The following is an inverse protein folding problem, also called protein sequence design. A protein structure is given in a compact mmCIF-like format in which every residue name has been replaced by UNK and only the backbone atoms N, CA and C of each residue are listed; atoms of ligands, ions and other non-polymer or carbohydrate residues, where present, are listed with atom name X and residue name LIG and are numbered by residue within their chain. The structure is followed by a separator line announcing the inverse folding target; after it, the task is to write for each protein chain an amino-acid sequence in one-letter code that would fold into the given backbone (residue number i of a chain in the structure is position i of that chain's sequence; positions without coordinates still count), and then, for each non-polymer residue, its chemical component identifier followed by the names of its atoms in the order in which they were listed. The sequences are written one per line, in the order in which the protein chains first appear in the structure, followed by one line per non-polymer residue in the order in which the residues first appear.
data_IF_455208243160
#
_entry.id   IF_455208243160
#
_cell.length_a   1.000
_cell.length_b   1.000
_cell.length_c   1.000
_cell.angle_alpha   90.00
_cell.angle_beta   90.00
_cell.angle_gamma   90.00
#
_symmetry.space_group_name_H-M   'P 1'
#
loop_
_entity.id
_entity.type
_entity.pdbx_description
1 polymer ?
#
# COMPACT_ATOMS: atom_id res chain seq x y z
N UNK A 1 -15.46 -59.56 -27.20
CA UNK A 1 -15.99 -58.48 -27.75
C UNK A 1 -15.13 -57.15 -28.13
N UNK A 2 -15.32 -56.50 -29.46
CA UNK A 2 -14.53 -55.88 -29.89
C UNK A 2 -14.42 -54.90 -29.32
N UNK A 3 -13.31 -53.81 -28.77
CA UNK A 3 -13.59 -52.89 -28.25
C UNK A 3 -13.40 -51.78 -29.32
N UNK A 4 -14.61 -51.29 -29.56
CA UNK A 4 -14.75 -50.00 -30.72
C UNK A 4 -14.02 -48.69 -29.92
N UNK A 5 -12.78 -48.55 -30.51
CA UNK A 5 -11.93 -47.54 -30.16
C UNK A 5 -12.41 -46.19 -31.04
N UNK A 6 -13.07 -45.07 -30.36
CA UNK A 6 -13.75 -44.17 -30.90
C UNK A 6 -12.39 -43.68 -31.79
N UNK A 7 -12.45 -43.06 -32.89
CA UNK A 7 -11.78 -42.40 -33.61
C UNK A 7 -11.31 -40.72 -33.34
N UNK A 8 -9.95 -40.32 -33.13
CA UNK A 8 -9.71 -39.30 -32.26
C UNK A 8 -10.15 -37.56 -33.05
N UNK A 9 -10.39 -36.85 -32.31
CA UNK A 9 -11.37 -35.79 -33.19
C UNK A 9 -9.80 -35.30 -34.19
N UNK A 10 -10.69 -35.32 -35.43
CA UNK A 10 -9.60 -34.18 -36.51
C UNK A 10 -9.28 -32.74 -36.21
N UNK A 11 -8.37 -32.44 -35.64
CA UNK A 11 -8.13 -31.59 -35.22
C UNK A 11 -7.20 -30.79 -36.55
N UNK A 12 -7.73 -30.28 -37.41
CA UNK A 12 -7.20 -29.41 -38.51
C UNK A 12 -6.72 -28.53 -38.22
N UNK A 13 -5.74 -28.22 -38.65
CA UNK A 13 -4.73 -26.96 -37.99
C UNK A 13 -5.60 -25.83 -38.26
N UNK A 14 -6.24 -25.38 -39.13
CA UNK A 14 -7.19 -24.63 -39.44
C UNK A 14 -7.84 -24.06 -38.73
N UNK A 15 -8.29 -24.90 -37.66
CA UNK A 15 -9.53 -24.67 -36.57
C UNK A 15 -8.82 -24.21 -35.52
N UNK A 16 -7.57 -25.02 -34.71
CA UNK A 16 -6.76 -24.26 -34.14
C UNK A 16 -6.28 -23.19 -34.19
N UNK A 17 -5.86 -22.62 -35.21
CA UNK A 17 -5.43 -21.55 -35.42
C UNK A 17 -6.64 -20.50 -35.37
N UNK A 18 -7.61 -20.97 -35.91
CA UNK A 18 -8.94 -19.84 -35.76
C UNK A 18 -9.10 -19.41 -34.18
N UNK A 19 -8.77 -20.39 -33.57
CA UNK A 19 -9.65 -20.31 -31.70
C UNK A 19 -8.52 -19.93 -31.49
N UNK A 20 -7.04 -19.68 -31.85
CA UNK A 20 -5.95 -18.74 -31.26
C UNK A 20 -6.22 -17.31 -31.56
N UNK A 21 -6.67 -17.23 -32.86
CA UNK A 21 -6.66 -15.85 -33.62
C UNK A 21 -7.97 -15.12 -32.28
N UNK A 22 -9.15 -15.97 -32.08
CA UNK A 22 -10.59 -15.44 -31.46
C UNK A 22 -9.90 -15.31 -29.74
N UNK A 23 -9.16 -15.95 -29.46
CA UNK A 23 -8.33 -15.74 -27.99
C UNK A 23 -7.75 -14.69 -27.75
N UNK A 24 -6.98 -14.74 -29.02
CA UNK A 24 -5.90 -12.98 -29.25
C UNK A 24 -6.69 -11.99 -29.32
N UNK A 25 -7.92 -11.87 -30.14
CA UNK A 25 -9.08 -10.86 -29.94
C UNK A 25 -9.99 -10.48 -28.78
N UNK A 26 -9.98 -11.66 -28.02
CA UNK A 26 -10.20 -11.40 -26.59
C UNK A 26 -9.83 -11.25 -25.58
N UNK A 27 -8.19 -11.24 -26.08
CA UNK A 27 -7.23 -10.85 -24.65
C UNK A 27 -7.36 -9.43 -25.41
N UNK A 28 -6.58 -9.06 -26.36
CA UNK A 28 -6.68 -7.46 -26.96
C UNK A 28 -8.12 -6.76 -26.39
N UNK A 29 -9.22 -6.98 -27.07
CA UNK A 29 -10.45 -6.23 -26.36
C UNK A 29 -10.19 -6.36 -24.59
N UNK A 30 -10.17 -7.18 -23.99
CA UNK A 30 -9.91 -7.28 -22.37
C UNK A 30 -8.83 -6.40 -21.85
N UNK A 31 -7.41 -6.56 -22.99
CA UNK A 31 -6.68 -5.24 -22.21
C UNK A 31 -6.65 -3.97 -22.76
N UNK A 32 -7.69 -3.68 -24.00
CA UNK A 32 -8.12 -2.78 -24.25
C UNK A 32 -9.49 -2.06 -23.49
N UNK A 33 -10.09 -3.07 -22.99
CA UNK A 33 -11.13 -2.50 -21.82
C UNK A 33 -10.60 -2.02 -20.00
N UNK A 34 -9.38 -2.74 -20.33
CA UNK A 34 -8.85 -2.25 -18.76
C UNK A 34 -7.89 -1.04 -18.75
N UNK A 35 -7.12 -0.95 -20.28
CA UNK A 35 -6.82 0.67 -20.19
C UNK A 35 -7.38 1.96 -20.37
N UNK A 36 -8.35 1.67 -21.36
CA UNK A 36 -9.19 2.53 -22.02
C UNK A 36 -10.43 2.75 -20.96
N UNK A 37 -10.97 1.94 -20.06
CA UNK A 37 -11.80 2.58 -19.16
C UNK A 37 -11.11 2.52 -17.91
N UNK A 38 -11.47 3.58 -17.26
CA UNK A 38 -11.13 4.67 -15.95
C UNK A 38 -10.99 3.36 -14.77
N UNK A 39 -11.35 2.30 -15.03
CA UNK A 39 -11.39 1.03 -13.88
C UNK A 39 -9.96 0.69 -13.40
N UNK A 40 -9.21 1.75 -12.68
CA UNK A 40 -7.92 1.22 -12.02
C UNK A 40 -8.36 0.46 -11.29
N UNK A 41 -8.83 -0.98 -11.05
CA UNK A 41 -9.04 -1.53 -9.38
C UNK A 41 -8.31 -0.62 -8.27
N UNK A 42 -8.42 -0.08 -7.51
CA UNK A 42 -7.88 0.21 -6.39
C UNK A 42 -6.65 -0.29 -5.99
N UNK A 43 -5.50 0.35 -6.04
CA UNK A 43 -4.44 -0.52 -5.48
C UNK A 43 -4.60 -1.01 -4.04
N UNK A 44 -4.23 -2.47 -4.06
CA UNK A 44 -4.31 -3.05 -2.45
C UNK A 44 -2.93 -2.03 -1.77
N UNK A 45 -2.80 -1.07 -2.01
CA UNK A 45 -1.67 -0.30 -1.18
C UNK A 45 -2.72 -0.68 0.38
N UNK A 46 -1.76 -1.96 0.74
CA UNK A 46 -1.72 -1.86 2.64
C UNK A 46 -2.42 -0.73 2.91
N UNK A 47 -3.71 -0.67 3.74
CA UNK A 47 -4.82 0.34 3.74
C UNK A 47 -3.86 0.73 4.84
N UNK A 48 -3.28 1.82 4.88
CA UNK A 48 -2.72 2.41 6.16
C UNK A 48 -3.86 2.60 7.11
N UNK A 49 -3.50 1.83 7.92
CA UNK A 49 -4.51 1.95 9.08
C UNK A 49 -5.18 3.61 10.02
N UNK A 50 -4.45 4.34 9.52
CA UNK A 50 -4.58 5.20 9.22
C UNK A 50 -4.11 6.15 7.92
N UNK A 51 -5.42 6.42 7.07
CA UNK A 51 -5.11 6.70 5.73
C UNK A 51 -6.11 8.40 6.32
N UNK A 52 -5.19 9.66 6.30
CA UNK A 52 -5.76 11.04 6.53
C UNK A 52 -6.37 10.60 4.87
N UNK A 53 -7.27 11.66 5.48
CA UNK A 53 -8.73 12.11 4.53
C UNK A 53 -8.05 12.87 3.48
N UNK A 54 -8.21 12.79 1.91
CA UNK A 54 -7.85 13.85 0.98
C UNK A 54 -8.42 15.50 1.15
N UNK A 55 -9.38 15.53 2.29
CA UNK A 55 -9.65 16.66 2.65
C UNK A 55 -9.07 17.32 3.99
N UNK A 56 -8.23 16.44 4.66
CA UNK A 56 -7.24 17.49 5.64
C UNK A 56 -6.30 18.54 5.28
N UNK A 57 -6.27 19.49 5.70
CA UNK A 57 -5.35 20.57 5.74
C UNK A 57 -4.12 20.09 5.41
N UNK A 58 -2.64 20.34 4.66
CA UNK A 58 -1.14 19.90 5.37
C UNK A 58 -0.83 20.43 6.69
N UNK A 59 -1.64 21.36 7.67
CA UNK A 59 -1.56 22.03 8.23
C UNK A 59 -1.84 20.90 9.68
N UNK A 60 -3.00 21.15 9.69
CA UNK A 60 -4.08 19.93 10.51
C UNK A 60 -3.45 19.05 10.53
N UNK A 61 -2.84 18.18 9.40
CA UNK A 61 -2.10 16.42 9.48
C UNK A 61 -0.31 16.73 10.00
N UNK A 62 0.01 18.17 9.95
CA UNK A 62 1.35 18.42 10.47
C UNK A 62 0.79 18.44 12.07
N UNK A 63 0.02 19.60 12.77
CA UNK A 63 -0.52 19.44 14.18
C UNK A 63 -0.58 17.95 14.78
N UNK A 64 -1.40 17.14 13.94
CA UNK A 64 -1.68 15.96 14.23
C UNK A 64 -0.37 15.01 14.63
N UNK A 65 0.58 15.00 13.33
CA UNK A 65 1.66 14.45 13.72
C UNK A 65 2.21 14.94 14.45
N UNK A 66 2.98 16.12 15.13
CA UNK A 66 3.75 16.57 16.18
C UNK A 66 2.95 16.16 17.55
N UNK A 67 1.52 16.16 17.71
CA UNK A 67 0.48 15.38 18.91
C UNK A 67 1.00 14.01 19.06
N UNK A 68 1.01 13.48 17.96
CA UNK A 68 1.42 11.75 18.10
C UNK A 68 2.88 11.36 18.38
N UNK A 69 3.45 12.24 17.97
CA UNK A 69 5.54 12.40 18.40
C UNK A 69 5.17 12.32 19.59
N UNK A 70 4.49 13.32 20.34
CA UNK A 70 4.39 14.24 21.53
C UNK A 70 3.81 12.62 22.65
N UNK A 71 2.81 12.15 22.26
CA UNK A 71 2.62 10.76 22.84
C UNK A 71 3.14 9.61 22.50
N UNK A 72 4.01 9.60 21.75
CA UNK A 72 5.14 8.63 21.32
C UNK A 72 6.66 8.84 22.66
N UNK A 73 6.88 10.16 22.78
CA UNK A 73 7.83 10.26 23.58
C UNK A 73 7.66 9.91 25.23
N UNK A 74 6.47 10.10 25.65
CA UNK A 74 5.68 10.16 26.78
C UNK A 74 5.40 8.80 26.97
N UNK A 75 5.16 7.87 25.60
CA UNK A 75 4.57 6.21 26.05
C UNK A 75 6.15 5.58 26.08
N UNK A 76 7.56 6.03 25.35
CA UNK A 76 8.35 5.43 25.10
C UNK A 76 9.29 5.58 26.64
N UNK A 77 9.03 6.61 27.32
CA UNK A 77 9.59 7.20 28.40
C UNK A 77 8.84 6.04 29.10
N UNK A 78 7.75 6.02 29.10
CA UNK A 78 6.66 5.28 30.68
C UNK A 78 7.24 3.56 30.36
N UNK A 79 7.65 3.28 29.28
CA UNK A 79 7.41 1.82 28.52
C UNK A 79 9.08 1.60 29.40
N UNK A 80 9.71 2.68 28.81
CA UNK A 80 11.36 2.35 29.54
C UNK A 80 11.28 2.35 31.25
N UNK A 81 10.50 2.89 31.68
CA UNK A 81 10.60 2.96 33.28
C UNK A 81 10.20 1.71 33.79
N UNK A 82 9.79 0.80 33.21
CA UNK A 82 9.71 -0.80 33.81
C UNK A 82 11.18 -1.62 33.31
N UNK A 83 11.89 -1.15 32.42
CA UNK A 83 13.01 -1.89 31.25
C UNK A 83 14.21 -2.06 32.40
N UNK A 84 15.24 -2.22 32.11
CA UNK A 84 16.84 -2.17 32.36
C UNK A 84 17.60 -2.42 31.58
N UNK A 85 18.99 -2.15 31.13
CA UNK A 85 20.15 -2.79 30.30
C UNK A 85 19.60 -2.04 28.96
N UNK A 86 19.84 -3.21 27.92
CA UNK A 86 19.69 -2.91 26.44
C UNK A 86 18.35 -2.78 26.04
N UNK A 87 16.95 -3.26 26.76
CA UNK A 87 15.93 -3.05 26.50
C UNK A 87 15.28 -2.03 26.67
N UNK A 88 15.69 -1.50 27.64
CA UNK A 88 15.40 0.16 28.25
C UNK A 88 16.35 1.32 27.04
N UNK A 89 17.67 0.91 26.81
CA UNK A 89 18.27 1.51 25.78
C UNK A 89 17.35 1.84 24.73
N UNK A 90 17.11 0.57 23.89
CA UNK A 90 16.26 0.65 22.75
C UNK A 90 15.36 1.64 22.75
N UNK A 91 14.33 1.43 23.64
CA UNK A 91 13.02 2.12 24.07
C UNK A 91 13.31 3.38 24.12
N UNK A 92 13.83 4.08 25.11
CA UNK A 92 14.59 5.28 25.07
C UNK A 92 15.09 6.11 23.65
N UNK A 93 16.25 5.23 22.74
CA UNK A 93 16.02 5.55 21.50
C UNK A 93 15.33 5.76 20.63
N UNK A 94 14.10 4.96 20.61
CA UNK A 94 12.77 5.04 19.89
C UNK A 94 11.99 6.52 20.19
N UNK A 95 12.20 6.93 21.52
CA UNK A 95 11.78 8.30 22.32
C UNK A 95 12.69 9.27 21.81
N UNK A 96 14.20 9.15 21.39
CA UNK A 96 15.09 10.15 20.87
C UNK A 96 14.79 10.61 19.33
N UNK A 97 14.72 9.26 18.51
CA UNK A 97 13.84 9.28 17.28
C UNK A 97 12.69 10.05 16.66
N UNK A 98 12.08 9.46 17.87
CA UNK A 98 10.89 10.52 18.11
C UNK A 98 10.88 11.88 18.37
N UNK A 99 11.30 12.73 19.36
CA UNK A 99 11.80 13.86 19.37
C UNK A 99 12.38 14.58 18.00
N UNK A 100 13.54 14.02 17.95
CA UNK A 100 13.97 14.63 16.34
C UNK A 100 12.70 14.32 15.41
N UNK A 101 12.01 13.54 15.04
CA UNK A 101 11.06 13.52 14.24
C UNK A 101 10.19 14.75 13.98
N UNK A 102 9.63 15.28 15.69
CA UNK A 102 8.85 15.98 16.03
C UNK A 102 9.71 17.63 15.79
N UNK A 103 10.62 17.75 16.18
CA UNK A 103 11.43 18.70 16.07
C UNK A 103 11.38 19.36 14.19
N UNK A 104 11.62 18.08 13.27
CA UNK A 104 11.06 18.91 11.42
C UNK A 104 9.93 18.95 11.42
N UNK A 105 8.75 18.61 12.21
CA UNK A 105 7.54 18.21 12.17
C UNK A 105 6.84 19.73 12.46
N UNK A 106 7.06 20.55 13.48
CA UNK A 106 7.20 21.61 14.24
C UNK A 106 8.32 22.85 13.33
N UNK A 107 9.29 22.41 12.51
CA UNK A 107 9.81 23.30 12.09
C UNK A 107 8.76 24.04 10.92
N UNK A 108 8.42 22.53 10.00
CA UNK A 108 7.56 22.39 8.59
C UNK A 108 5.88 23.23 9.32
N UNK A 109 5.38 23.39 10.14
CA UNK A 109 4.63 23.93 10.71
C UNK A 109 4.74 25.67 10.46
N UNK A 110 5.77 25.60 11.17
CA UNK A 110 6.32 27.88 11.59
C UNK A 110 6.24 27.92 10.19
N UNK A 111 7.13 27.13 9.44
CA UNK A 111 7.36 27.62 7.61
C UNK A 111 5.83 27.57 7.24
N UNK A 112 4.77 26.93 7.42
CA UNK A 112 3.28 26.95 6.70
C UNK A 112 2.42 28.10 7.90
N UNK A 113 3.03 28.65 8.99
CA UNK A 113 2.20 29.92 9.50
C UNK A 113 2.87 30.91 9.42
N UNK A 114 3.75 31.06 8.10
CA UNK A 114 4.59 32.28 8.08
C UNK A 114 4.84 32.84 6.70
N UNK A 115 3.17 32.14 6.18
CA UNK A 115 3.21 32.61 4.77
C UNK A 115 1.53 32.71 4.41
#
# INVERSE_FOLDING_TARGET
MKKLTPDPPVTSPDAVERTSQLLDRAAADRALDYYLHSHKPPRHMDQAMYAIPGSVNLEAALVQASDLLRCMVASASEAGNGLSGNQRDVVLSIGHLAELAKTFVDTSLDRLVTH
#
